data_IF_016351870185
#
_entry.id   IF_016351870185
#
_cell.length_a   1.000
_cell.length_b   1.000
_cell.length_c   1.000
_cell.angle_alpha   90.00
_cell.angle_beta   90.00
_cell.angle_gamma   90.00
#
_symmetry.space_group_name_H-M   'P 1'
#
loop_
_entity.id
_entity.type
_entity.pdbx_description
1 polymer ?
#
# COMPACT_ATOMS: atom_id res chain seq x y z
N UNK A 1 -11.16 -22.36 6.16
CA UNK A 1 -11.75 -22.62 7.52
C UNK A 1 -13.31 -23.94 6.98
N UNK A 2 -13.43 -24.43 7.66
CA UNK A 2 -14.72 -25.39 7.72
C UNK A 2 -16.00 -24.38 7.64
N UNK A 3 -16.29 -23.22 8.84
CA UNK A 3 -17.19 -22.83 8.55
C UNK A 3 -16.81 -21.33 7.63
N UNK A 4 -17.51 -20.53 7.00
CA UNK A 4 -17.37 -19.66 6.16
C UNK A 4 -17.35 -18.08 7.15
N UNK A 5 -16.67 -17.03 7.46
CA UNK A 5 -16.38 -16.47 8.64
C UNK A 5 -16.14 -15.04 7.56
N UNK A 6 -16.33 -14.26 8.39
CA UNK A 6 -16.47 -12.62 7.64
C UNK A 6 -15.55 -11.82 8.76
N UNK A 7 -14.48 -10.72 7.81
CA UNK A 7 -13.89 -9.79 8.77
C UNK A 7 -14.41 -8.38 7.80
N UNK A 8 -14.05 -7.49 9.06
CA UNK A 8 -14.49 -6.43 8.24
C UNK A 8 -12.84 -5.33 8.21
N UNK A 9 -12.64 -4.74 7.35
CA UNK A 9 -11.63 -4.24 6.71
C UNK A 9 -11.84 -2.52 6.57
N UNK A 10 -11.00 -1.93 7.14
CA UNK A 10 -10.96 -0.68 6.92
C UNK A 10 -9.75 -0.05 6.38
N UNK A 11 -9.95 0.32 5.09
CA UNK A 11 -8.91 0.45 4.05
C UNK A 11 -9.32 1.26 2.22
N UNK A 12 -8.71 2.18 2.36
CA UNK A 12 -8.60 3.22 1.24
C UNK A 12 -7.21 3.25 0.23
N UNK A 13 -6.84 2.86 -0.80
CA UNK A 13 -5.81 2.87 -1.55
C UNK A 13 -6.21 3.84 -2.97
N UNK A 14 -5.25 4.46 -2.93
CA UNK A 14 -5.46 5.47 -4.02
C UNK A 14 -6.45 6.16 -4.35
N UNK A 15 -7.31 6.61 -3.30
CA UNK A 15 -8.57 7.06 -3.00
C UNK A 15 -10.06 6.60 -3.19
N UNK A 16 -9.45 5.18 -3.33
CA UNK A 16 -10.71 4.32 -3.32
C UNK A 16 -10.71 3.39 -2.03
N UNK A 17 -12.16 3.50 -1.77
CA UNK A 17 -12.01 2.12 -0.26
C UNK A 17 -12.20 0.68 -1.15
N UNK A 18 -11.70 0.11 -0.11
CA UNK A 18 -12.05 -1.36 -0.68
C UNK A 18 -12.97 -1.95 -0.69
N UNK A 19 -13.02 -2.67 -1.68
CA UNK A 19 -13.89 -3.53 -2.92
C UNK A 19 -13.63 -4.81 -2.42
N UNK A 20 -14.42 -5.32 -1.81
CA UNK A 20 -14.42 -7.39 -1.56
C UNK A 20 -14.86 -7.55 -3.03
N UNK A 21 -15.75 -6.88 -3.88
CA UNK A 21 -16.57 -7.36 -5.27
C UNK A 21 -15.29 -7.84 -5.73
N UNK A 22 -14.24 -7.36 -5.85
CA UNK A 22 -12.53 -7.22 -6.84
C UNK A 22 -12.65 -9.03 -7.14
N UNK A 23 -11.89 -9.40 -8.13
CA UNK A 23 -11.77 -11.12 -8.73
C UNK A 23 -10.75 -11.57 -7.33
N UNK A 24 -9.65 -10.62 -7.12
CA UNK A 24 -8.80 -11.23 -6.27
C UNK A 24 -9.36 -11.44 -4.79
N UNK A 25 -10.19 -10.64 -4.63
CA UNK A 25 -10.69 -11.07 -3.10
C UNK A 25 -12.19 -11.78 -3.03
N UNK A 26 -12.53 -12.19 -4.35
CA UNK A 26 -13.70 -13.00 -4.82
C UNK A 26 -12.97 -14.71 -4.77
N UNK A 27 -11.96 -14.42 -5.02
CA UNK A 27 -10.65 -16.02 -5.50
C UNK A 27 -10.28 -15.68 -4.25
N UNK A 28 -9.93 -14.88 -3.16
CA UNK A 28 -9.41 -15.37 -1.93
C UNK A 28 -10.45 -16.27 -0.63
N UNK A 29 -11.57 -15.90 -0.99
CA UNK A 29 -12.93 -16.09 -0.23
C UNK A 29 -12.58 -17.39 -0.51
N UNK A 30 -12.98 -17.62 -2.03
CA UNK A 30 -13.07 -19.27 -2.52
C UNK A 30 -12.36 -20.38 -1.91
N UNK A 31 -10.95 -19.42 -2.06
CA UNK A 31 -10.21 -20.64 -1.51
C UNK A 31 -9.61 -20.84 0.48
N UNK A 32 -10.37 -19.36 0.70
CA UNK A 32 -9.77 -19.95 2.35
C UNK A 32 -11.02 -20.08 3.23
N UNK A 33 -12.48 -19.63 2.55
CA UNK A 33 -14.25 -19.60 3.08
C UNK A 33 -13.91 -18.00 3.94
N UNK A 34 -13.13 -17.65 3.68
CA UNK A 34 -12.89 -15.97 4.51
C UNK A 34 -13.35 -15.13 3.64
N UNK A 35 -14.17 -14.25 3.67
CA UNK A 35 -14.83 -12.87 3.43
C UNK A 35 -14.24 -11.48 3.94
N UNK A 36 -13.64 -10.91 3.28
CA UNK A 36 -13.44 -9.41 4.07
C UNK A 36 -14.53 -8.49 3.67
N UNK A 37 -14.61 -7.46 4.28
CA UNK A 37 -16.27 -6.56 3.92
C UNK A 37 -15.62 -5.07 4.40
N UNK A 38 -15.53 -4.27 3.27
CA UNK A 38 -14.64 -2.98 3.82
C UNK A 38 -15.99 -2.33 4.41
N UNK A 39 -15.52 -1.46 5.40
CA UNK A 39 -16.02 -0.30 6.34
C UNK A 39 -15.92 1.27 5.66
N UNK A 40 -14.91 1.43 4.95
CA UNK A 40 -14.87 2.53 4.28
C UNK A 40 -16.24 2.91 3.28
N UNK A 41 -16.45 4.15 3.25
CA UNK A 41 -17.57 4.56 2.31
C UNK A 41 -17.00 4.52 1.38
N UNK A 42 -18.14 4.18 0.14
CA UNK A 42 -17.31 3.82 -1.31
C UNK A 42 -17.40 5.66 -2.23
N UNK A 43 -17.80 6.48 -1.72
CA UNK A 43 -17.43 8.03 -1.60
C UNK A 43 -16.62 8.49 -1.33
N UNK A 44 -15.71 8.01 -0.13
CA UNK A 44 -14.83 8.83 0.55
C UNK A 44 -13.80 8.55 -0.37
N UNK A 45 -12.66 9.28 -0.62
CA UNK A 45 -11.71 9.46 -1.62
C UNK A 45 -10.37 10.21 -0.32
N UNK A 46 -10.48 10.54 0.41
CA UNK A 46 -9.68 11.29 1.58
C UNK A 46 -9.36 9.85 2.90
N UNK A 47 -8.52 9.49 2.93
CA UNK A 47 -8.17 8.39 3.67
C UNK A 47 -8.02 8.75 5.09
N UNK A 48 -7.65 10.02 5.47
CA UNK A 48 -7.23 10.36 6.61
C UNK A 48 -8.77 11.17 7.43
N UNK A 49 -9.64 11.60 6.73
CA UNK A 49 -10.81 11.79 7.15
C UNK A 49 -11.88 11.18 7.24
N UNK A 50 -11.68 9.48 6.77
CA UNK A 50 -12.42 8.70 6.53
C UNK A 50 -11.87 7.44 7.77
N UNK A 51 -10.28 7.61 7.88
CA UNK A 51 -10.42 7.38 9.40
C UNK A 51 -10.23 7.93 11.08
N UNK A 52 -10.51 9.31 10.58
CA UNK A 52 -10.61 10.17 12.02
C UNK A 52 -12.27 9.92 12.41
N UNK A 53 -13.17 9.74 11.34
CA UNK A 53 -14.79 9.56 11.26
C UNK A 53 -14.41 8.08 11.92
N UNK A 54 -13.59 6.76 11.20
CA UNK A 54 -13.96 5.51 12.56
C UNK A 54 -13.45 5.94 13.53
N UNK A 55 -12.65 6.37 13.84
CA UNK A 55 -12.33 6.02 15.26
C UNK A 55 -13.31 7.14 16.05
N UNK A 56 -13.92 8.15 15.70
CA UNK A 56 -14.76 9.10 16.48
C UNK A 56 -16.38 8.71 16.40
N UNK A 57 -16.34 7.42 15.61
CA UNK A 57 -17.57 6.31 15.63
C UNK A 57 -17.33 5.47 16.79
N UNK A 58 -16.01 4.86 17.46
CA UNK A 58 -16.23 3.62 18.41
C UNK A 58 -15.89 2.87 18.07
N UNK A 59 -16.53 2.64 16.34
CA UNK A 59 -16.49 0.94 15.94
C UNK A 59 -15.46 0.80 15.03
N UNK A 60 -14.16 -0.05 15.80
CA UNK A 60 -13.25 -0.30 15.20
C UNK A 60 -13.48 -1.27 14.43
N UNK A 61 -12.95 -1.48 12.95
CA UNK A 61 -12.89 -3.06 11.93
C UNK A 61 -11.56 -4.28 12.76
N UNK A 62 -12.21 -4.99 12.35
CA UNK A 62 -11.63 -6.32 12.66
C UNK A 62 -10.17 -6.01 11.81
N UNK A 63 -9.61 -5.53 11.04
CA UNK A 63 -8.38 -5.28 10.44
C UNK A 63 -8.35 -3.45 9.53
N UNK A 64 -7.18 -2.95 10.20
CA UNK A 64 -6.86 -1.80 9.69
C UNK A 64 -5.76 -1.84 8.78
N UNK A 65 -5.86 -1.67 7.14
CA UNK A 65 -4.70 -1.12 6.56
C UNK A 65 -4.63 0.59 5.68
N UNK A 66 -3.87 1.18 6.89
CA UNK A 66 -3.66 2.83 7.05
C UNK A 66 -1.96 2.42 6.91
N UNK A 67 -2.01 4.17 6.18
CA UNK A 67 -0.42 4.35 5.57
C UNK A 67 -0.02 5.45 6.92
N UNK A 68 -0.47 5.50 7.55
CA UNK A 68 -0.10 7.10 8.91
C UNK A 68 0.68 6.23 9.91
N UNK A 69 1.82 5.64 10.00
CA UNK A 69 2.09 4.79 11.14
C UNK A 69 2.41 5.04 12.08
N UNK A 70 2.04 6.62 12.26
CA UNK A 70 2.33 7.11 13.50
C UNK A 70 0.85 6.90 14.38
N UNK A 71 -0.40 7.84 13.66
CA UNK A 71 -1.66 7.00 13.76
C UNK A 71 -1.85 5.34 14.51
N UNK A 72 -2.00 4.46 14.09
CA UNK A 72 -1.77 3.35 14.30
C UNK A 72 -1.53 3.26 15.43
N UNK A 73 0.29 3.24 15.70
CA UNK A 73 0.86 3.40 16.89
C UNK A 73 0.50 4.22 18.24
N UNK A 74 -0.17 5.33 17.75
CA UNK A 74 -1.01 5.96 19.17
C UNK A 74 -2.41 4.84 19.28
N UNK A 75 -3.16 4.42 18.08
CA UNK A 75 -4.33 3.45 18.54
C UNK A 75 -4.10 2.51 19.45
N UNK A 76 -2.83 1.73 19.05
CA UNK A 76 -2.45 0.63 19.93
C UNK A 76 -2.11 0.92 21.15
N UNK A 77 -1.53 2.04 21.61
CA UNK A 77 -0.87 2.43 22.67
C UNK A 77 -2.49 2.72 23.91
N UNK A 78 -3.21 3.50 23.05
CA UNK A 78 -4.90 3.80 23.32
C UNK A 78 -5.04 2.42 23.81
N UNK A 79 -5.04 1.53 23.45
CA UNK A 79 -5.95 0.23 23.60
C UNK A 79 -6.49 -0.12 21.98
N UNK A 80 -7.22 0.82 21.23
CA UNK A 80 -7.32 0.29 19.84
C UNK A 80 -7.35 -0.77 19.30
N UNK A 81 -6.05 -1.40 19.31
CA UNK A 81 -5.33 -2.60 18.68
C UNK A 81 -4.75 -3.32 19.36
N UNK A 82 -4.54 -4.72 19.29
CA UNK A 82 -4.07 -6.14 20.11
C UNK A 82 -2.44 -6.07 19.65
N UNK A 83 -1.85 -6.02 20.73
CA UNK A 83 -0.29 -6.33 20.35
C UNK A 83 -0.34 -7.49 19.84
N UNK A 84 0.74 -7.90 18.74
CA UNK A 84 0.71 -8.82 17.81
C UNK A 84 1.50 -9.59 18.38
N UNK A 85 2.86 -9.80 18.76
CA UNK A 85 3.92 -9.96 18.86
C UNK A 85 3.64 -11.49 19.54
N UNK A 86 3.12 -12.53 20.48
CA UNK A 86 2.53 -13.78 20.26
C UNK A 86 2.12 -14.01 19.34
N UNK A 87 0.96 -13.54 19.10
CA UNK A 87 0.33 -13.94 17.21
C UNK A 87 0.96 -14.26 16.50
N UNK A 88 2.09 -13.19 16.15
CA UNK A 88 3.33 -13.00 15.05
C UNK A 88 4.30 -14.88 15.40
N UNK A 89 4.21 -15.04 16.61
CA UNK A 89 5.10 -16.02 16.74
C UNK A 89 4.52 -17.44 16.40
N UNK A 90 3.41 -17.64 16.95
CA UNK A 90 2.42 -18.41 16.79
C UNK A 90 1.84 -19.11 16.02
N UNK A 91 1.54 -17.74 14.66
CA UNK A 91 1.08 -18.45 13.73
C UNK A 91 1.28 -17.63 12.51
N UNK A 92 2.90 -16.89 12.69
CA UNK A 92 3.15 -15.65 11.25
C UNK A 92 4.75 -16.95 11.23
N UNK A 93 4.86 -17.78 10.39
CA UNK A 93 5.86 -18.27 10.62
C UNK A 93 7.31 -17.32 9.38
N UNK A 94 6.78 -16.95 8.22
CA UNK A 94 7.00 -16.22 7.39
C UNK A 94 7.30 -14.93 7.93
N UNK A 95 6.67 -14.06 9.04
CA UNK A 95 6.89 -12.65 9.64
C UNK A 95 8.25 -13.12 10.14
N UNK A 96 8.14 -14.25 11.44
CA UNK A 96 9.17 -14.81 12.49
C UNK A 96 10.44 -14.66 11.49
N UNK A 97 10.38 -15.21 10.58
CA UNK A 97 11.58 -15.98 9.61
C UNK A 97 12.31 -14.40 8.79
N UNK A 98 11.28 -13.80 8.04
CA UNK A 98 11.66 -12.41 7.26
C UNK A 98 12.41 -11.62 8.55
N UNK A 99 12.03 -11.06 9.93
CA UNK A 99 12.21 -10.52 10.88
C UNK A 99 13.70 -10.81 11.20
N UNK A 100 13.59 -12.33 11.62
CA UNK A 100 15.16 -13.30 12.03
C UNK A 100 15.87 -12.91 11.02
N UNK A 101 15.96 -13.02 9.83
CA UNK A 101 16.92 -12.83 8.45
C UNK A 101 17.20 -10.75 8.40
N UNK A 102 16.50 -9.92 8.66
CA UNK A 102 16.00 -8.70 8.64
C UNK A 102 15.88 -7.99 10.17
N UNK A 103 16.43 -7.90 10.88
CA UNK A 103 16.08 -7.42 12.37
C UNK A 103 16.04 -6.11 12.42
N UNK A 104 16.18 -5.54 11.52
CA UNK A 104 15.97 -3.37 11.49
C UNK A 104 14.37 -3.31 10.98
N UNK A 105 14.34 -4.22 10.29
CA UNK A 105 12.60 -4.10 9.90
C UNK A 105 11.69 -5.04 11.71
N UNK A 106 12.16 -5.64 12.43
CA UNK A 106 11.10 -5.79 13.09
C UNK A 106 11.45 -4.46 14.35
N UNK A 107 12.42 -4.27 14.72
CA UNK A 107 13.07 -2.90 15.50
C UNK A 107 11.43 -1.67 14.78
N UNK A 108 11.84 -1.63 13.12
CA UNK A 108 10.53 -0.35 13.03
C UNK A 108 9.38 -0.45 13.12
N UNK A 109 8.90 -1.89 13.29
CA UNK A 109 7.40 -2.47 13.97
C UNK A 109 7.35 -2.45 15.40
N UNK A 110 8.35 -2.02 16.24
CA UNK A 110 8.00 -2.25 18.12
C UNK A 110 7.39 -0.64 18.11
N UNK A 111 6.71 -0.47 18.78
CA UNK A 111 6.30 1.19 19.00
C UNK A 111 6.96 1.29 20.60
N UNK A 112 6.68 2.52 20.60
CA UNK A 112 7.65 2.80 21.97
C UNK A 112 7.16 2.67 23.12
N UNK A 113 6.58 1.89 23.73
CA UNK A 113 5.85 1.13 24.68
C UNK A 113 6.44 -0.22 24.75
N UNK A 114 7.01 -0.82 23.82
CA UNK A 114 7.84 -2.24 23.18
C UNK A 114 6.80 -3.30 22.60
N UNK A 115 5.74 -2.74 22.15
CA UNK A 115 4.95 -3.89 21.69
C UNK A 115 4.29 -3.47 20.03
N UNK A 116 3.78 -4.26 19.63
CA UNK A 116 3.66 -4.33 18.08
C UNK A 116 3.05 -4.48 17.30
N UNK A 117 2.22 -3.68 17.52
CA UNK A 117 0.69 -2.98 16.80
C UNK A 117 0.24 -3.39 15.15
N UNK A 118 1.15 -3.72 14.92
CA UNK A 118 0.99 -3.28 13.25
C UNK A 118 2.19 -4.74 12.39
N UNK A 119 1.89 -4.74 11.44
CA UNK A 119 2.65 -5.40 10.40
C UNK A 119 3.27 -4.56 9.28
N UNK A 120 4.37 -3.74 9.15
CA UNK A 120 4.93 -2.26 8.39
C UNK A 120 4.62 -3.59 6.81
N UNK A 121 4.15 -2.59 6.07
CA UNK A 121 5.00 -2.79 4.56
C UNK A 121 6.27 -2.97 4.15
N UNK A 122 6.74 -3.91 3.93
CA UNK A 122 8.15 -3.44 3.78
C UNK A 122 8.25 -3.78 2.34
N UNK A 123 8.64 -2.84 1.52
CA UNK A 123 9.31 -3.03 -0.51
C UNK A 123 10.87 -3.28 -0.41
N UNK A 124 10.94 -4.64 -0.05
CA UNK A 124 12.21 -5.40 -0.95
C UNK A 124 12.37 -5.33 -2.09
N UNK A 125 12.38 -3.98 -2.64
CA UNK A 125 12.43 -4.25 -4.17
C UNK A 125 13.37 -3.33 -4.13
N UNK A 126 14.60 -3.79 -4.57
CA UNK A 126 16.07 -3.31 -5.28
C UNK A 126 15.85 -2.91 -6.29
N UNK A 127 14.82 -2.90 -6.96
CA UNK A 127 14.53 -2.23 -8.12
C UNK A 127 12.79 -1.27 -8.27
N UNK A 128 12.44 -1.03 -6.87
CA UNK A 128 10.88 0.03 -6.65
C UNK A 128 11.53 1.26 -6.33
N UNK A 129 12.81 1.53 -6.71
CA UNK A 129 13.27 2.86 -7.08
C UNK A 129 12.53 3.49 -8.10
N UNK A 130 11.38 2.41 -8.79
CA UNK A 130 10.70 2.72 -10.30
C UNK A 130 9.52 2.95 -10.08
N UNK A 131 8.82 3.64 -8.66
CA UNK A 131 7.50 3.77 -8.59
C UNK A 131 7.15 4.93 -9.43
N UNK A 132 7.97 5.93 -9.77
CA UNK A 132 7.97 6.95 -10.53
C UNK A 132 8.69 6.99 -11.87
N UNK A 133 8.47 6.22 -13.27
CA UNK A 133 8.90 6.33 -14.24
C UNK A 133 8.64 7.37 -15.42
N UNK A 134 9.87 7.83 -16.08
CA UNK A 134 9.84 8.95 -17.16
C UNK A 134 9.42 7.68 -18.79
N UNK A 135 8.29 8.28 -19.45
CA UNK A 135 8.16 7.17 -20.42
C UNK A 135 8.49 8.41 -21.34
N UNK A 136 8.79 7.97 -22.53
CA UNK A 136 9.56 9.23 -23.93
C UNK A 136 9.18 7.98 -25.29
N UNK A 137 8.07 9.01 -26.16
CA UNK A 137 7.82 8.26 -27.37
C UNK A 137 8.51 7.90 -28.21
N UNK A 138 9.33 6.82 -28.57
CA UNK A 138 10.26 6.35 -29.54
C UNK A 138 9.72 6.57 -30.77
N UNK A 139 8.46 6.37 -31.19
CA UNK A 139 8.25 6.56 -32.38
C UNK A 139 8.20 7.67 -32.71
N UNK A 140 8.07 9.08 -32.09
CA UNK A 140 8.03 10.64 -32.11
C UNK A 140 10.27 10.57 -32.16
N UNK A 141 10.95 10.08 -31.67
CA UNK A 141 12.43 10.27 -31.75
C UNK A 141 12.76 9.74 -33.18
N UNK A 142 12.02 8.71 -33.35
CA UNK A 142 12.56 7.98 -34.99
C UNK A 142 12.28 8.86 -35.71
N UNK A 143 10.68 9.30 -36.19
CA UNK A 143 10.40 10.21 -36.62
C UNK A 143 11.30 11.56 -36.96
N UNK A 144 11.64 12.13 -35.90
CA UNK A 144 12.34 13.52 -36.05
C UNK A 144 13.96 12.61 -36.22
N UNK A 145 14.49 11.67 -36.23
CA UNK A 145 16.15 11.02 -36.49
C UNK A 145 16.92 11.77 -34.84
N UNK A 146 15.91 11.69 -33.69
CA UNK A 146 16.85 11.91 -32.64
C UNK A 146 16.82 10.72 -32.01
N UNK A 147 18.19 10.86 -31.41
CA UNK A 147 18.94 9.57 -30.22
C UNK A 147 18.04 9.80 -29.30
N UNK A 148 17.60 8.91 -28.15
CA UNK A 148 17.21 8.87 -26.87
C UNK A 148 18.05 9.35 -26.02
N UNK A 149 17.67 10.44 -25.00
CA UNK A 149 18.74 11.79 -24.29
C UNK A 149 18.77 10.49 -23.07
N UNK A 150 20.49 10.80 -22.85
CA UNK A 150 20.84 10.25 -21.64
C UNK A 150 21.72 11.70 -20.82
N UNK A 151 21.38 12.76 -20.98
CA UNK A 151 21.22 13.60 -20.56
C UNK A 151 19.61 14.87 -19.95
N UNK A 152 20.20 15.62 -19.13
CA UNK A 152 19.02 16.75 -18.87
C UNK A 152 19.10 17.23 -20.34
N UNK A 153 19.76 17.90 -20.80
CA UNK A 153 20.35 19.01 -21.86
C UNK A 153 19.63 17.67 -22.60
N UNK A 154 19.93 17.10 -22.82
CA UNK A 154 19.48 15.79 -24.30
C UNK A 154 18.02 16.50 -24.02
N UNK A 155 17.42 15.72 -23.23
CA UNK A 155 16.13 15.98 -23.18
C UNK A 155 15.65 16.96 -23.31
N UNK A 156 16.07 18.17 -22.58
CA UNK A 156 15.73 19.26 -23.22
C UNK A 156 15.65 19.87 -24.32
N UNK A 157 16.32 18.91 -25.19
CA UNK A 157 16.89 19.72 -26.54
C UNK A 157 15.77 18.74 -27.67
N UNK A 158 15.62 17.55 -27.14
CA UNK A 158 14.27 16.65 -27.52
C UNK A 158 13.17 16.89 -27.38
N UNK A 159 12.77 17.85 -26.05
CA UNK A 159 11.43 18.42 -25.58
C UNK A 159 11.29 19.73 -26.61
N UNK A 160 12.42 20.12 -26.70
CA UNK A 160 11.94 21.41 -27.75
C UNK A 160 11.79 21.12 -28.91
N UNK A 161 12.20 20.18 -29.60
CA UNK A 161 12.60 19.86 -31.08
C UNK A 161 10.48 19.03 -31.31
N UNK A 162 10.35 18.44 -30.44
CA UNK A 162 9.25 17.48 -30.50
C UNK A 162 7.72 19.11 -30.42
N UNK A 163 7.71 19.73 -29.56
CA UNK A 163 7.30 21.04 -29.42
C UNK A 163 7.25 22.07 -30.72
N UNK A 164 8.44 22.24 -31.16
CA UNK A 164 9.14 22.97 -32.65
C UNK A 164 8.32 22.43 -33.61
N UNK A 165 8.38 20.86 -33.81
CA UNK A 165 8.17 20.33 -35.13
C UNK A 165 6.66 19.44 -35.28
N UNK A 166 6.15 19.36 -34.18
CA UNK A 166 4.87 18.55 -33.46
C UNK A 166 4.79 17.12 -34.52
N UNK A 167 5.12 16.14 -34.05
CA UNK A 167 5.40 14.98 -34.68
C UNK A 167 4.32 14.05 -35.04
N UNK A 168 3.05 14.81 -34.41
CA UNK A 168 1.80 14.62 -34.67
C UNK A 168 1.17 15.11 -35.47
N UNK A 169 1.53 16.49 -36.16
CA UNK A 169 0.33 17.21 -37.23
C UNK A 169 -0.34 17.61 -36.78
#
# INVERSE_FOLDING_TARGET
>A
TEKHKEFTVFAIFQGKAFDSELPVFKKAEDMTNVKMVGVASKNQSDEVQAFNLMLSSGNLPDVIAYELTPDLEKLGIDGGLIPLEDLIKEHAPNITKFWEENPQYKKDAVAVDGHIYMIPNYNDVKNLSLTQQYYIRKDWLEKLGLEEPKTVDELYNVLVTFRDKDPNG
#
